data_IF_350804732196
#
_entry.id   IF_350804732196
#
_cell.length_a   1.000
_cell.length_b   1.000
_cell.length_c   1.000
_cell.angle_alpha   90.00
_cell.angle_beta   90.00
_cell.angle_gamma   90.00
#
_symmetry.space_group_name_H-M   'P 1'
#
loop_
_entity.id
_entity.type
_entity.pdbx_description
1 polymer ?
#
# COMPACT_ATOMS: atom_id res chain seq x y z
N UNK A 1 -27.05 -23.21 15.07
CA UNK A 1 -26.94 -22.21 14.04
C UNK A 1 -26.51 -21.32 14.74
N UNK A 2 -25.20 -20.37 14.91
CA UNK A 2 -24.52 -19.68 15.63
C UNK A 2 -24.55 -17.94 14.70
N UNK A 3 -25.47 -17.16 14.74
CA UNK A 3 -25.20 -15.90 13.99
C UNK A 3 -24.97 -14.96 14.61
N UNK A 4 -24.10 -15.08 15.88
CA UNK A 4 -24.54 -13.89 16.83
C UNK A 4 -23.05 -12.66 17.05
N UNK A 5 -22.02 -13.12 16.17
CA UNK A 5 -20.62 -12.68 16.65
C UNK A 5 -20.01 -11.69 15.50
N UNK A 6 -20.79 -11.43 14.82
CA UNK A 6 -19.86 -10.64 13.45
C UNK A 6 -20.74 -9.44 13.39
N UNK A 7 -21.98 -9.42 14.14
CA UNK A 7 -22.35 -7.89 13.93
C UNK A 7 -21.94 -6.21 14.60
N UNK A 8 -21.12 -6.69 15.70
CA UNK A 8 -20.90 -6.23 17.10
C UNK A 8 -19.40 -5.68 16.77
N UNK A 9 -18.69 -6.00 15.81
CA UNK A 9 -17.73 -5.34 15.26
C UNK A 9 -17.96 -4.62 14.10
N UNK A 10 -18.50 -3.56 14.18
CA UNK A 10 -18.64 -2.88 13.04
C UNK A 10 -17.59 -1.89 12.50
N UNK A 11 -16.50 -1.61 13.64
CA UNK A 11 -15.90 -1.06 12.88
C UNK A 11 -14.42 -1.87 12.59
N UNK A 12 -14.77 -2.90 12.33
CA UNK A 12 -13.87 -3.97 12.11
C UNK A 12 -13.72 -3.99 10.21
N UNK A 13 -15.07 -2.94 9.70
CA UNK A 13 -15.50 -2.90 8.68
C UNK A 13 -14.81 -2.22 7.48
N UNK A 14 -14.03 -2.54 6.50
CA UNK A 14 -13.23 -2.02 5.13
C UNK A 14 -13.93 -0.19 5.74
N UNK A 15 -15.06 -0.29 5.83
CA UNK A 15 -15.90 1.57 5.59
C UNK A 15 -15.21 2.04 6.59
N UNK A 16 -14.99 1.65 8.03
CA UNK A 16 -14.43 2.54 8.77
C UNK A 16 -13.18 3.09 8.79
N UNK A 17 -12.30 2.27 8.21
CA UNK A 17 -11.07 2.25 8.52
C UNK A 17 -10.38 3.28 7.55
N UNK A 18 -11.06 3.31 6.25
CA UNK A 18 -11.27 4.54 5.32
C UNK A 18 -11.87 5.67 5.20
N UNK A 19 -12.82 5.61 6.20
CA UNK A 19 -14.10 6.58 6.11
C UNK A 19 -13.37 7.69 6.73
N UNK A 20 -12.40 7.86 7.72
CA UNK A 20 -11.51 9.15 8.43
C UNK A 20 -10.44 10.03 7.29
N UNK A 21 -9.48 8.49 6.35
CA UNK A 21 -8.52 9.11 5.72
C UNK A 21 -9.90 9.95 4.28
N UNK A 22 -11.08 9.04 3.68
CA UNK A 22 -11.59 9.80 3.13
C UNK A 22 -11.97 11.23 3.30
N UNK A 23 -12.90 11.30 4.94
CA UNK A 23 -13.21 12.55 5.00
C UNK A 23 -12.00 13.71 4.57
N UNK A 24 -10.59 13.27 5.31
CA UNK A 24 -9.89 14.04 5.40
C UNK A 24 -9.07 14.37 3.72
N UNK A 25 -9.96 13.43 2.80
CA UNK A 25 -9.17 13.57 1.50
C UNK A 25 -10.25 14.59 0.62
N UNK A 26 -11.17 14.53 1.73
CA UNK A 26 -12.69 15.92 0.90
C UNK A 26 -12.08 17.16 1.06
N UNK A 27 -11.51 17.36 2.60
CA UNK A 27 -10.71 18.54 3.29
C UNK A 27 -10.12 18.82 2.04
N UNK A 28 -9.17 18.01 2.11
CA UNK A 28 -8.17 18.34 1.32
C UNK A 28 -7.81 18.47 -0.09
N UNK A 29 -8.87 17.72 -0.99
CA UNK A 29 -9.23 17.82 -2.27
C UNK A 29 -10.02 19.00 -2.77
N UNK A 30 -10.76 19.07 -1.99
CA UNK A 30 -11.65 21.02 -1.46
C UNK A 30 -10.70 21.59 -1.48
N UNK A 31 -9.44 22.38 -0.55
CA UNK A 31 -8.82 23.08 -0.13
C UNK A 31 -8.05 23.40 -1.37
N UNK A 32 -7.06 21.91 -1.97
CA UNK A 32 -6.45 21.93 -3.18
C UNK A 32 -6.87 22.71 -4.81
N UNK A 33 -8.51 22.63 -4.54
CA UNK A 33 -9.54 22.55 -5.81
C UNK A 33 -9.38 24.51 -5.86
N UNK A 34 -9.81 24.60 -4.15
CA UNK A 34 -10.03 26.22 -4.32
C UNK A 34 -8.55 27.24 -4.70
N UNK A 35 -7.41 26.30 -4.11
CA UNK A 35 -6.21 27.12 -4.37
C UNK A 35 -5.81 27.24 -5.81
N UNK A 36 -6.37 25.81 -6.84
CA UNK A 36 -5.99 26.05 -8.02
C UNK A 36 -7.35 27.04 -9.17
N UNK A 37 -7.64 27.53 -8.21
CA UNK A 37 -8.83 28.50 -9.45
C UNK A 37 -10.30 28.03 -10.16
N UNK A 38 -10.83 28.39 -10.88
CA UNK A 38 -12.14 28.09 -11.29
C UNK A 38 -12.01 26.86 -12.20
N UNK A 39 -11.06 26.81 -13.14
CA UNK A 39 -10.44 25.51 -14.12
C UNK A 39 -10.70 24.36 -14.12
N UNK A 40 -9.97 24.25 -12.52
CA UNK A 40 -9.53 22.54 -11.92
C UNK A 40 -11.71 22.26 -11.38
N UNK A 41 -12.15 23.41 -10.89
CA UNK A 41 -13.53 23.60 -9.96
C UNK A 41 -14.35 22.79 -11.17
N UNK A 42 -14.17 23.57 -12.15
CA UNK A 42 -15.08 23.32 -13.59
C UNK A 42 -14.67 21.64 -14.07
N UNK A 43 -13.86 21.13 -14.16
CA UNK A 43 -13.13 19.93 -14.51
C UNK A 43 -13.88 19.17 -13.03
N UNK A 44 -13.62 18.84 -11.99
CA UNK A 44 -14.04 18.30 -11.06
C UNK A 44 -15.63 18.42 -10.84
N UNK A 45 -16.31 19.10 -11.30
CA UNK A 45 -17.68 19.54 -11.07
C UNK A 45 -17.48 20.35 -9.36
N UNK A 46 -16.94 20.52 -9.21
CA UNK A 46 -16.95 21.17 -7.35
C UNK A 46 -17.33 22.68 -7.50
N UNK A 47 -18.15 22.93 -6.57
CA UNK A 47 -18.92 24.31 -6.68
C UNK A 47 -17.54 25.86 -6.28
N UNK A 48 -17.92 26.38 -6.00
CA UNK A 48 -17.21 27.94 -5.75
C UNK A 48 -17.63 28.17 -4.95
N UNK A 49 -18.87 28.08 -4.34
CA UNK A 49 -19.71 28.39 -3.03
C UNK A 49 -20.70 27.50 -2.31
N UNK A 50 -20.35 27.31 -0.71
CA UNK A 50 -20.60 26.17 0.17
C UNK A 50 -22.21 26.17 -0.17
N UNK A 51 -23.11 27.19 -0.53
CA UNK A 51 -24.24 28.00 -0.61
C UNK A 51 -25.20 26.70 -1.53
N UNK A 52 -23.77 26.05 -2.44
CA UNK A 52 -24.12 25.47 -4.02
C UNK A 52 -23.72 24.05 -3.68
N UNK A 53 -23.75 23.37 -2.22
CA UNK A 53 -22.86 22.00 -1.98
C UNK A 53 -24.68 21.23 -1.91
N UNK A 54 -25.20 20.71 -2.67
CA UNK A 54 -25.97 19.31 -3.12
C UNK A 54 -25.46 18.42 -2.75
N UNK A 55 -26.23 17.37 -2.64
CA UNK A 55 -26.09 16.22 -2.23
C UNK A 55 -25.04 15.18 -3.16
N UNK A 56 -25.74 15.74 -4.43
CA UNK A 56 -24.78 15.18 -5.75
C UNK A 56 -23.36 15.77 -5.10
N UNK A 57 -23.09 16.94 -5.31
CA UNK A 57 -21.81 17.56 -5.07
C UNK A 57 -20.81 16.91 -3.73
N UNK A 58 -21.81 16.84 -2.69
CA UNK A 58 -21.19 16.25 -1.28
C UNK A 58 -20.67 15.10 -1.42
N UNK A 59 -21.48 13.89 -2.60
CA UNK A 59 -21.46 12.76 -3.04
C UNK A 59 -19.88 12.79 -3.80
N UNK A 60 -20.02 13.52 -4.98
CA UNK A 60 -18.46 13.78 -5.41
C UNK A 60 -17.62 14.18 -5.12
N UNK A 61 -17.64 15.22 -3.91
CA UNK A 61 -16.02 15.52 -3.47
C UNK A 61 -15.52 13.76 -2.31
N UNK A 62 -16.88 13.33 -1.65
CA UNK A 62 -16.26 11.93 -1.01
C UNK A 62 -15.79 11.02 -1.79
N UNK A 63 -16.09 11.57 -3.14
CA UNK A 63 -15.49 10.02 -4.17
C UNK A 63 -14.03 10.34 -4.47
N UNK A 64 -13.83 12.15 -4.48
CA UNK A 64 -12.47 12.24 -5.12
C UNK A 64 -11.46 12.30 -3.66
N UNK A 65 -11.98 12.37 -2.25
CA UNK A 65 -11.42 12.69 -1.28
C UNK A 65 -10.63 10.69 -0.98
N UNK A 66 -12.16 10.15 -1.29
CA UNK A 66 -11.64 8.83 -1.64
C UNK A 66 -10.66 8.18 -2.37
N UNK A 67 -11.14 8.60 -3.79
CA UNK A 67 -10.17 8.36 -5.01
C UNK A 67 -8.12 9.11 -4.44
N UNK A 68 -7.98 10.58 -3.61
CA UNK A 68 -7.04 11.19 -3.37
C UNK A 68 -6.39 9.79 -1.78
N UNK A 69 -7.51 10.18 -1.11
CA UNK A 69 -6.55 8.63 -0.18
C UNK A 69 -5.98 7.25 -0.56
N UNK A 70 -6.90 6.57 -1.83
CA UNK A 70 -6.36 5.30 -2.54
C UNK A 70 -5.22 5.84 -3.02
N UNK A 71 -4.63 7.10 -3.69
CA UNK A 71 -3.51 7.24 -4.58
C UNK A 71 -2.72 6.97 -3.29
N UNK A 72 -2.78 7.93 -2.50
CA UNK A 72 -1.81 8.35 -1.21
C UNK A 72 -1.40 6.95 -0.79
N UNK A 73 -2.32 6.41 -0.62
CA UNK A 73 -1.99 4.84 0.45
C UNK A 73 -1.19 3.94 -0.70
N UNK A 74 -0.98 4.15 -2.21
CA UNK A 74 -0.03 3.05 -2.66
C UNK A 74 1.28 2.60 -1.98
N UNK A 75 2.35 3.58 -1.63
CA UNK A 75 3.29 3.17 -0.71
C UNK A 75 3.17 2.28 0.18
N UNK A 76 2.10 1.85 0.59
CA UNK A 76 1.81 0.75 1.62
C UNK A 76 1.70 -0.23 0.73
N UNK A 77 1.62 -0.40 -0.34
CA UNK A 77 1.36 -2.06 -0.88
C UNK A 77 3.25 -2.31 -0.88
N UNK A 78 4.10 -1.42 -1.33
CA UNK A 78 5.56 -1.67 -1.47
C UNK A 78 5.61 -2.22 -0.02
N UNK A 79 5.59 -1.66 0.95
CA UNK A 79 6.33 -1.85 2.31
C UNK A 79 5.63 -3.26 2.98
N UNK A 80 4.27 -3.19 2.56
CA UNK A 80 4.08 -4.84 2.83
C UNK A 80 4.60 -5.56 2.40
N UNK A 81 4.38 -5.94 1.26
CA UNK A 81 5.30 -6.56 0.05
C UNK A 81 6.76 -6.62 0.69
N UNK A 82 7.60 -6.06 0.77
CA UNK A 82 9.17 -5.36 1.34
C UNK A 82 9.59 -5.83 2.44
N UNK A 83 8.65 -5.87 3.01
CA UNK A 83 8.51 -6.22 5.13
C UNK A 83 9.68 -6.63 5.16
N UNK A 84 9.84 -7.81 5.16
CA UNK A 84 10.82 -8.82 5.07
C UNK A 84 12.02 -8.59 5.08
N UNK A 85 12.58 -7.58 4.61
CA UNK A 85 13.37 -6.72 4.16
C UNK A 85 13.81 -6.00 5.86
N UNK A 86 12.80 -5.41 6.20
CA UNK A 86 12.90 -4.89 7.68
C UNK A 86 13.25 -5.63 8.94
N UNK A 87 13.26 -6.66 8.74
CA UNK A 87 13.76 -7.79 10.48
C UNK A 87 15.26 -8.12 9.89
N UNK A 88 15.80 -8.26 10.94
CA UNK A 88 16.72 -9.18 10.81
C UNK A 88 16.68 -10.85 10.52
N UNK A 89 17.66 -11.69 10.27
CA UNK A 89 18.05 -13.26 10.46
C UNK A 89 17.14 -13.38 11.58
N UNK A 90 17.95 -12.77 12.50
CA UNK A 90 17.33 -13.36 14.44
C UNK A 90 15.97 -12.90 14.79
N UNK A 91 14.96 -12.18 13.89
CA UNK A 91 13.62 -11.74 14.32
C UNK A 91 13.73 -10.52 15.01
N UNK A 92 14.54 -10.18 16.02
CA UNK A 92 14.93 -9.47 17.30
C UNK A 92 15.34 -8.28 16.69
N UNK A 93 16.12 -7.91 15.69
CA UNK A 93 16.80 -6.37 15.37
C UNK A 93 16.18 -5.75 14.21
N UNK A 94 15.06 -4.73 15.06
CA UNK A 94 14.57 -3.48 14.20
C UNK A 94 15.64 -3.03 15.06
N UNK A 95 16.22 -2.32 13.57
CA UNK A 95 15.69 -0.89 12.28
C UNK A 95 16.14 -2.12 10.90
N UNK A 96 15.65 -1.63 10.16
CA UNK A 96 16.07 -1.87 8.50
C UNK A 96 17.60 -1.21 8.41
N UNK A 97 18.33 -1.56 7.35
CA UNK A 97 19.22 -0.17 6.69
C UNK A 97 19.28 0.97 6.61
N UNK A 98 19.68 1.90 7.71
CA UNK A 98 18.86 3.25 7.46
C UNK A 98 18.64 4.08 6.35
N UNK A 99 19.66 3.57 5.27
CA UNK A 99 19.28 4.24 3.68
C UNK A 99 18.43 3.40 3.27
N UNK A 100 17.51 2.27 3.80
CA UNK A 100 16.33 1.43 2.96
C UNK A 100 15.25 1.86 3.95
N UNK A 101 15.48 2.26 4.91
CA UNK A 101 14.02 1.92 5.98
C UNK A 101 13.24 2.94 5.55
N UNK A 102 11.87 2.36 4.86
CA UNK A 102 10.69 2.86 4.29
C UNK A 102 10.01 4.11 5.08
N UNK A 103 9.97 3.85 6.53
CA UNK A 103 9.39 4.30 7.40
C UNK A 103 9.75 5.35 7.61
N UNK A 104 11.49 5.41 8.13
CA UNK A 104 12.48 7.06 8.03
C UNK A 104 12.49 7.99 6.85
N UNK A 105 11.99 6.90 5.70
CA UNK A 105 12.00 7.92 4.43
C UNK A 105 10.57 8.80 4.23
N UNK A 106 9.56 7.98 4.55
CA UNK A 106 8.14 8.38 4.80
C UNK A 106 8.54 9.73 5.60
N UNK A 107 8.78 9.47 6.77
CA UNK A 107 9.39 10.55 7.95
C UNK A 107 10.01 12.28 7.09
N UNK A 108 10.76 11.73 6.56
CA UNK A 108 11.51 12.58 6.40
C UNK A 108 11.42 13.09 4.75
N UNK A 109 10.96 12.53 4.15
CA UNK A 109 9.58 12.97 3.02
C UNK A 109 8.81 13.92 3.30
N UNK A 110 7.78 13.82 4.48
CA UNK A 110 6.66 14.31 5.24
C UNK A 110 7.53 15.70 5.95
N UNK A 111 8.57 15.99 6.72
CA UNK A 111 8.99 16.66 7.29
C UNK A 111 9.81 18.21 6.02
N UNK A 112 10.44 17.53 4.93
CA UNK A 112 10.93 17.78 3.71
C UNK A 112 9.57 18.81 2.80
N UNK A 113 8.41 18.14 2.62
CA UNK A 113 7.57 18.76 1.58
C UNK A 113 7.16 20.04 2.97
N UNK A 114 7.22 19.94 4.38
CA UNK A 114 6.54 20.94 5.15
C UNK A 114 7.89 21.92 5.01
N UNK A 115 8.65 21.94 5.39
CA UNK A 115 9.90 22.79 4.87
C UNK A 115 10.18 23.44 3.03
N UNK A 116 9.89 22.86 2.45
CA UNK A 116 9.73 23.28 0.96
C UNK A 116 8.78 23.90 1.22
N UNK A 117 7.54 23.63 1.26
CA UNK A 117 6.42 24.19 1.76
C UNK A 117 6.46 25.69 2.29
N UNK A 118 7.33 26.20 2.39
CA UNK A 118 7.81 27.35 3.46
C UNK A 118 8.85 28.30 3.06
N UNK A 119 10.02 27.34 2.04
CA UNK A 119 11.03 28.13 1.85
C UNK A 119 11.08 28.64 0.14
N UNK A 120 10.61 27.90 -0.34
CA UNK A 120 10.56 28.10 -1.83
C UNK A 120 9.44 28.41 -2.52
N UNK A 121 9.52 29.83 -3.46
CA UNK A 121 8.30 29.88 -4.20
C UNK A 121 8.84 29.94 -5.78
N UNK A 122 7.86 29.45 -6.86
CA UNK A 122 8.17 29.71 -8.09
C UNK A 122 8.55 28.20 -8.51
N UNK A 123 9.00 27.75 -10.03
CA UNK A 123 9.44 26.77 -10.50
C UNK A 123 10.56 26.01 -9.71
N UNK A 124 11.18 26.47 -8.80
CA UNK A 124 11.91 25.63 -7.69
C UNK A 124 11.18 24.76 -6.61
N UNK A 125 9.91 25.31 -6.05
CA UNK A 125 9.06 24.59 -5.54
C UNK A 125 8.26 23.62 -6.09
N UNK A 126 8.08 23.70 -7.75
CA UNK A 126 7.74 22.22 -8.48
C UNK A 126 8.75 21.58 -8.69
N UNK A 127 9.83 21.76 -9.04
CA UNK A 127 10.95 21.21 -8.97
C UNK A 127 11.47 20.06 -7.97
N UNK A 128 11.21 20.76 -6.99
CA UNK A 128 11.85 20.52 -5.17
C UNK A 128 10.28 18.93 -5.46
N UNK A 129 9.32 19.63 -5.22
CA UNK A 129 7.94 18.64 -5.42
C UNK A 129 8.19 17.00 -5.76
N UNK A 130 8.72 17.60 -7.46
CA UNK A 130 9.11 15.84 -8.44
C UNK A 130 10.56 15.69 -7.60
N UNK A 131 11.03 16.10 -7.44
CA UNK A 131 12.53 15.80 -6.44
C UNK A 131 12.17 14.76 -5.64
N UNK A 132 11.16 15.10 -4.15
CA UNK A 132 11.17 14.66 -3.35
C UNK A 132 10.05 12.96 -3.90
N UNK A 133 9.12 13.40 -5.02
CA UNK A 133 8.38 12.06 -5.14
C UNK A 133 9.00 10.98 -6.07
N UNK A 134 10.05 11.78 -6.98
CA UNK A 134 11.14 10.58 -7.40
C UNK A 134 11.99 10.01 -6.28
N UNK A 135 12.61 10.64 -5.69
CA UNK A 135 13.31 10.26 -4.80
C UNK A 135 12.62 9.20 -3.68
N UNK A 136 11.51 9.44 -3.50
CA UNK A 136 10.65 8.33 -2.60
C UNK A 136 10.08 7.41 -3.51
N UNK A 137 10.08 7.27 -4.65
CA UNK A 137 9.58 6.44 -5.48
C UNK A 137 10.60 5.60 -5.88
N UNK A 138 12.06 6.15 -5.76
CA UNK A 138 13.09 5.77 -6.34
C UNK A 138 13.72 4.67 -4.96
N UNK A 139 13.67 5.40 -3.55
CA UNK A 139 13.83 4.58 -2.47
C UNK A 139 13.17 3.00 -2.55
N UNK A 140 11.69 3.32 -2.64
CA UNK A 140 10.79 2.08 -2.56
C UNK A 140 11.31 0.78 -3.58
N UNK A 141 11.48 1.47 -5.13
CA UNK A 141 11.95 0.77 -5.83
C UNK A 141 13.28 -0.08 -5.50
N UNK A 142 13.98 0.87 -5.22
CA UNK A 142 15.45 -0.25 -4.24
C UNK A 142 14.91 -1.18 -3.29
N UNK A 143 14.40 -0.76 -2.46
CA UNK A 143 13.65 -1.70 -1.50
C UNK A 143 13.28 -2.94 -2.17
N UNK A 144 12.56 -2.80 -3.34
CA UNK A 144 11.92 -3.85 -4.08
C UNK A 144 12.79 -4.49 -4.41
N UNK A 145 13.99 -4.14 -5.03
CA UNK A 145 15.32 -4.79 -5.59
C UNK A 145 16.01 -5.64 -4.52
N UNK A 146 16.46 -5.30 -3.15
CA UNK A 146 16.55 -5.61 -2.33
C UNK A 146 16.14 -6.44 -1.82
N UNK A 147 14.78 -6.65 -1.92
CA UNK A 147 13.64 -8.27 -1.65
C UNK A 147 13.36 -8.68 -2.39
N UNK A 148 14.44 -8.93 -3.95
CA UNK A 148 14.55 -9.53 -5.05
C UNK A 148 15.56 -10.23 -5.16
N UNK A 149 16.75 -9.76 -5.06
CA UNK A 149 17.83 -10.34 -5.34
C UNK A 149 18.34 -10.66 -4.69
N UNK A 150 18.08 -10.41 -3.15
CA UNK A 150 19.10 -11.14 -1.54
C UNK A 150 17.99 -12.47 -1.46
N UNK A 151 19.46 -13.67 -1.62
CA UNK A 151 18.62 -14.93 -1.32
C UNK A 151 19.09 -15.55 -0.04
N UNK A 152 17.94 -15.54 0.86
CA UNK A 152 17.38 -15.96 1.98
C UNK A 152 17.48 -17.34 2.16
N UNK A 153 17.65 -18.41 3.43
CA UNK A 153 17.39 -19.32 3.75
C UNK A 153 15.79 -19.23 4.31
N UNK A 154 14.68 -20.16 3.90
CA UNK A 154 13.30 -20.10 4.15
C UNK A 154 13.29 -21.16 4.50
N UNK A 155 12.68 -21.51 5.75
CA UNK A 155 12.26 -22.55 6.61
C UNK A 155 11.24 -23.66 5.83
N UNK A 156 11.70 -24.94 5.17
CA UNK A 156 11.16 -25.71 4.38
C UNK A 156 11.13 -25.79 3.36
N UNK A 157 12.53 -24.87 2.94
CA UNK A 157 13.06 -25.09 1.41
C UNK A 157 14.30 -25.36 1.55
N UNK A 158 14.86 -26.25 0.63
CA UNK A 158 16.01 -26.80 0.48
C UNK A 158 16.80 -25.67 -0.35
N UNK A 159 16.29 -24.94 -1.03
CA UNK A 159 17.33 -23.84 -1.97
C UNK A 159 17.01 -21.88 -1.06
N UNK A 160 18.23 -21.26 -1.31
CA UNK A 160 17.82 -20.56 -1.24
C UNK A 160 16.61 -19.61 -2.03
N UNK A 161 15.94 -18.79 -1.48
CA UNK A 161 14.97 -17.75 -1.86
C UNK A 161 15.12 -16.79 -2.10
N UNK A 162 14.29 -15.63 -3.09
CA UNK A 162 13.96 -14.27 -2.47
C UNK A 162 13.30 -13.83 -1.46
N UNK A 163 13.38 -13.02 -0.80
CA UNK A 163 12.88 -12.75 0.79
C UNK A 163 11.17 -12.53 0.42
N UNK A 164 10.99 -11.85 -0.47
CA UNK A 164 9.85 -11.75 -1.13
C UNK A 164 9.03 -12.98 -0.97
N UNK A 165 9.42 -13.93 -1.96
CA UNK A 165 9.16 -15.42 -2.20
C UNK A 165 8.88 -16.30 -0.60
N UNK A 166 10.25 -16.03 0.09
CA UNK A 166 9.93 -16.89 1.35
C UNK A 166 9.18 -16.53 2.15
N UNK A 167 8.31 -14.79 2.64
CA UNK A 167 7.47 -14.45 3.17
C UNK A 167 6.28 -15.12 2.32
N UNK A 168 6.30 -15.36 1.12
CA UNK A 168 4.54 -15.36 0.22
C UNK A 168 4.61 -17.07 0.55
N UNK A 169 5.69 -17.48 0.66
CA UNK A 169 5.80 -19.71 1.38
C UNK A 169 5.23 -19.73 2.54
N UNK A 170 5.85 -18.64 3.54
CA UNK A 170 5.64 -18.84 4.62
C UNK A 170 4.32 -18.60 5.08
N UNK A 171 3.27 -17.43 4.58
CA UNK A 171 2.29 -17.07 4.85
C UNK A 171 1.15 -18.34 4.13
N UNK A 172 1.25 -18.82 3.08
CA UNK A 172 0.79 -19.55 2.59
C UNK A 172 0.55 -20.85 3.28
N UNK A 173 1.50 -21.24 3.76
CA UNK A 173 1.86 -22.70 4.36
C UNK A 173 0.92 -22.23 5.65
N UNK A 174 1.24 -21.39 6.31
CA UNK A 174 0.29 -21.16 7.73
C UNK A 174 -0.46 -20.82 7.49
N UNK A 175 -1.31 -20.74 6.43
CA UNK A 175 -3.00 -20.40 6.30
C UNK A 175 -3.39 -21.99 5.76
N UNK A 176 -2.64 -23.00 5.18
CA UNK A 176 -3.04 -23.91 4.68
C UNK A 176 -3.01 -25.11 5.83
N UNK A 177 -2.17 -24.72 7.07
CA UNK A 177 -1.80 -25.09 7.97
C UNK A 177 -3.24 -24.69 8.55
N UNK A 178 -4.26 -24.87 8.09
CA UNK A 178 -5.73 -24.74 9.43
C UNK A 178 -5.27 -25.84 10.72
N UNK A 179 -4.69 -24.70 11.68
CA UNK A 179 -4.66 -24.88 12.97
C UNK A 179 -5.82 -25.59 13.66
N UNK A 180 -6.51 -26.77 13.92
CA UNK A 180 -7.44 -27.50 14.79
C UNK A 180 -6.94 -27.00 15.95
N UNK A 181 -5.84 -26.44 16.28
CA UNK A 181 -4.94 -25.51 17.68
C UNK A 181 -5.82 -24.04 17.71
N UNK A 182 -6.42 -23.50 17.59
CA UNK A 182 -6.62 -22.39 17.39
C UNK A 182 -8.13 -22.36 19.15
N UNK A 183 -7.39 -23.51 19.93
CA UNK A 183 -7.69 -23.20 21.24
C UNK A 183 -6.99 -22.54 22.82
N UNK A 184 -5.81 -22.03 22.27
CA UNK A 184 -5.73 -21.00 23.13
C UNK A 184 -5.88 -19.74 22.90
N UNK A 185 -6.67 -19.36 24.21
CA UNK A 185 -7.42 -18.07 24.52
C UNK A 185 -6.28 -16.82 24.44
N UNK A 186 -5.50 -16.73 24.75
CA UNK A 186 -4.14 -15.67 24.95
C UNK A 186 -3.86 -15.44 23.61
N UNK A 187 -3.82 -16.87 22.57
CA UNK A 187 -2.98 -16.40 21.06
C UNK A 187 -4.09 -16.04 20.58
N UNK A 188 -5.58 -15.93 20.77
CA UNK A 188 -6.55 -15.42 20.19
C UNK A 188 -6.56 -13.90 20.33
N UNK A 189 -6.29 -13.74 21.93
CA UNK A 189 -6.36 -11.55 22.31
C UNK A 189 -5.15 -11.32 21.68
N UNK A 190 -4.21 -12.02 21.76
CA UNK A 190 -2.40 -11.67 20.76
C UNK A 190 -3.22 -11.07 19.48
N UNK A 191 -3.83 -11.73 18.80
CA UNK A 191 -3.64 -11.64 17.67
C UNK A 191 -4.61 -10.60 17.33
N UNK A 192 -5.93 -10.69 18.09
CA UNK A 192 -7.07 -9.40 17.74
C UNK A 192 -6.41 -8.26 18.38
N UNK A 193 -5.62 -7.70 19.23
CA UNK A 193 -4.94 -7.15 19.35
C UNK A 193 -3.78 -6.27 18.79
N UNK A 194 -3.04 -7.59 18.05
CA UNK A 194 -2.21 -7.34 17.12
C UNK A 194 -3.18 -6.54 15.60
N UNK A 195 -3.55 -7.00 15.29
CA UNK A 195 -5.07 -7.01 14.20
C UNK A 195 -5.33 -5.70 14.40
N UNK A 196 -5.55 -5.24 15.74
CA UNK A 196 -6.36 -3.90 16.03
C UNK A 196 -5.23 -2.61 15.90
N UNK A 197 -4.25 -3.33 16.82
CA UNK A 197 -2.99 -1.97 16.36
C UNK A 197 -2.74 -1.80 15.31
N UNK A 198 -2.45 -2.86 14.39
CA UNK A 198 -2.51 -2.78 12.55
C UNK A 198 -3.80 -2.43 11.83
N UNK A 199 -4.58 -2.31 12.63
CA UNK A 199 -5.68 -1.62 11.74
C UNK A 199 -5.87 0.08 12.18
N UNK A 200 -5.80 0.02 12.90
CA UNK A 200 -5.54 1.84 13.55
C UNK A 200 -4.39 2.54 13.09
N UNK A 201 -2.92 1.80 13.62
CA UNK A 201 -1.57 1.94 12.63
C UNK A 201 -1.89 2.19 11.46
N UNK A 202 -2.39 1.66 10.08
CA UNK A 202 -2.83 1.63 9.02
C UNK A 202 -3.33 2.81 8.60
N UNK A 203 -4.87 3.28 9.30
CA UNK A 203 -5.24 3.93 8.97
C UNK A 203 -4.52 5.54 9.09
N UNK A 204 -3.76 5.66 10.61
CA UNK A 204 -2.94 6.89 11.02
C UNK A 204 -2.23 6.92 9.89
N UNK A 205 -1.37 6.13 9.10
CA UNK A 205 0.00 6.10 8.36
C UNK A 205 -0.86 6.88 6.62
N UNK A 206 -2.00 5.82 6.42
CA UNK A 206 -2.57 6.91 5.49
C UNK A 206 -2.98 8.06 5.52
N UNK A 207 -3.35 8.57 6.33
CA UNK A 207 -3.72 10.26 6.49
C UNK A 207 -2.61 10.91 6.51
N UNK A 208 -1.12 10.13 7.25
CA UNK A 208 0.15 10.95 6.98
C UNK A 208 0.70 10.90 5.67
N UNK A 209 0.75 9.57 4.83
CA UNK A 209 0.94 9.54 3.28
C UNK A 209 -0.18 10.52 2.68
N UNK A 210 -1.23 10.30 3.01
CA UNK A 210 -2.27 11.92 2.23
C UNK A 210 -1.77 13.11 2.61
N UNK A 211 -1.41 13.68 3.54
CA UNK A 211 -0.77 15.25 4.13
C UNK A 211 0.56 15.06 3.01
N UNK A 212 1.23 13.85 2.90
CA UNK A 212 2.97 13.87 1.80
C UNK A 212 2.19 14.47 0.40
N UNK A 213 1.52 14.02 0.48
CA UNK A 213 0.69 14.01 -1.08
C UNK A 213 -0.01 15.24 -1.55
N UNK A 214 -1.06 15.49 -0.35
CA UNK A 214 -1.35 17.11 -0.37
C UNK A 214 -0.48 18.15 -0.37
N UNK A 215 0.86 17.95 0.37
CA UNK A 215 1.85 18.83 0.01
C UNK A 215 2.27 18.83 -1.48
N UNK A 216 3.05 18.05 -1.81
CA UNK A 216 3.27 18.01 -3.29
C UNK A 216 2.55 18.15 -4.34
N UNK A 217 1.56 18.16 -3.84
CA UNK A 217 -0.03 18.80 -4.78
C UNK A 217 0.50 20.45 -4.98
N UNK A 218 0.18 20.74 -3.50
CA UNK A 218 -0.12 22.32 -3.31
C UNK A 218 1.60 23.20 -3.78
N UNK A 219 2.81 22.16 -3.73
CA UNK A 219 3.42 22.69 -3.70
C UNK A 219 3.58 23.15 -5.74
N UNK A 220 2.68 22.32 -6.20
CA UNK A 220 2.66 22.66 -8.13
C UNK A 220 1.76 23.32 -8.51
N UNK A 221 0.80 23.41 -7.49
CA UNK A 221 -0.59 23.86 -7.67
C UNK A 221 -0.21 25.34 -7.32
N UNK A 222 0.40 25.77 -6.56
CA UNK A 222 0.29 27.06 -5.71
C UNK A 222 1.80 28.22 -6.42
N UNK A 223 2.14 27.33 -7.40
CA UNK A 223 3.42 27.83 -8.14
C UNK A 223 3.58 27.75 -9.85
N UNK A 224 2.15 26.98 -10.20
CA UNK A 224 2.01 27.03 -11.65
C UNK A 224 0.72 27.50 -12.45
N UNK A 225 0.65 27.45 -13.58
CA UNK A 225 -0.70 28.73 -13.99
C UNK A 225 -1.71 27.49 -14.07
N UNK A 226 -2.99 27.34 -14.00
CA UNK A 226 -4.05 26.43 -13.93
C UNK A 226 -3.92 25.62 -15.33
N UNK A 227 -3.54 26.17 -16.22
CA UNK A 227 -3.49 24.97 -17.72
C UNK A 227 -2.20 24.07 -17.59
N UNK A 228 -1.77 23.91 -16.82
CA UNK A 228 -0.79 22.63 -16.71
C UNK A 228 -0.83 21.70 -15.26
N UNK A 229 -2.13 22.50 -14.24
CA UNK A 229 -2.03 21.46 -13.17
C UNK A 229 -2.75 20.07 -13.41
N UNK A 230 -3.67 19.42 -14.22
CA UNK A 230 -4.08 18.74 -14.02
C UNK A 230 -2.76 17.46 -14.67
N UNK A 231 -1.90 18.06 -15.99
CA UNK A 231 -1.24 17.67 -16.34
C UNK A 231 -0.02 16.94 -15.50
N UNK A 232 0.19 18.03 -14.97
CA UNK A 232 1.78 18.24 -13.76
C UNK A 232 0.78 16.85 -12.42
N UNK A 233 0.14 17.20 -11.97
CA UNK A 233 -0.93 16.47 -10.88
C UNK A 233 -0.87 14.94 -11.65
N UNK A 234 -1.04 14.47 -12.86
CA UNK A 234 -1.14 13.51 -13.37
C UNK A 234 -0.26 12.90 -13.40
N UNK A 235 1.14 13.92 -13.91
CA UNK A 235 2.63 13.10 -13.79
C UNK A 235 2.95 12.75 -12.47
N UNK A 236 2.75 13.87 -11.34
CA UNK A 236 3.01 13.14 -9.74
C UNK A 236 2.32 12.06 -9.39
N UNK A 237 0.80 11.72 -9.39
CA UNK A 237 0.46 10.57 -9.12
C UNK A 237 1.28 9.52 -10.02
N UNK A 238 1.46 9.86 -11.08
CA UNK A 238 1.48 8.48 -12.24
C UNK A 238 3.15 7.77 -11.39
N UNK A 239 4.52 9.16 -10.80
CA UNK A 239 5.64 8.90 -10.17
C UNK A 239 5.50 8.04 -8.94
N UNK A 240 4.61 8.80 -8.25
CA UNK A 240 3.48 8.08 -7.12
C UNK A 240 3.17 6.30 -6.74
N UNK A 241 2.60 6.28 -8.13
CA UNK A 241 1.85 5.07 -8.07
C UNK A 241 2.87 3.69 -8.38
N UNK A 242 4.28 4.17 -9.90
CA UNK A 242 5.15 3.52 -10.15
C UNK A 242 5.18 2.00 -8.98
N UNK A 243 6.30 2.36 -7.84
CA UNK A 243 6.42 0.86 -7.32
C UNK A 243 5.18 0.53 -7.10
N UNK A 244 4.12 0.65 -6.72
CA UNK A 244 2.76 -0.47 -6.58
C UNK A 244 2.52 -1.09 -7.62
N UNK A 245 2.44 -0.19 -8.81
CA UNK A 245 2.49 -0.75 -10.02
C UNK A 245 2.88 -1.92 -10.29
N UNK A 246 4.75 -1.89 -9.60
CA UNK A 246 5.37 -2.66 -10.12
C UNK A 246 5.44 -4.29 -9.08
N UNK A 247 4.47 -3.87 -7.99
CA UNK A 247 4.51 -4.89 -6.75
C UNK A 247 3.63 -6.21 -7.36
N UNK A 248 2.26 -5.28 -8.13
CA UNK A 248 1.18 -5.81 -8.86
C UNK A 248 1.55 -7.02 -9.69
N UNK A 249 2.77 -6.26 -10.38
CA UNK A 249 3.45 -7.11 -11.54
C UNK A 249 3.87 -8.13 -10.90
N UNK A 250 4.21 -7.80 -10.09
CA UNK A 250 5.49 -9.41 -9.49
C UNK A 250 4.02 -10.26 -8.51
N UNK A 251 3.53 -9.75 -8.11
CA UNK A 251 2.48 -10.36 -7.47
C UNK A 251 1.78 -11.59 -8.85
N UNK A 252 1.51 -10.80 -10.13
CA UNK A 252 0.55 -11.66 -11.05
C UNK A 252 2.18 -12.85 -11.14
N UNK A 253 3.32 -12.85 -11.37
CA UNK A 253 4.41 -13.63 -11.73
C UNK A 253 4.47 -14.47 -10.31
N UNK A 254 4.46 -14.22 -9.32
CA UNK A 254 4.31 -15.04 -8.47
C UNK A 254 3.24 -16.37 -8.26
N UNK A 255 1.77 -15.86 -8.98
CA UNK A 255 0.77 -16.11 -8.78
C UNK A 255 0.59 -17.30 -9.67
N UNK A 256 0.93 -16.92 -11.45
CA UNK A 256 1.88 -17.97 -12.24
C UNK A 256 2.61 -19.14 -11.71
N UNK A 257 3.36 -18.68 -11.37
CA UNK A 257 4.57 -20.12 -10.65
C UNK A 257 3.86 -20.85 -9.34
N UNK A 258 2.82 -20.19 -8.40
CA UNK A 258 2.13 -20.90 -7.87
C UNK A 258 0.93 -22.28 -8.34
N UNK A 259 0.62 -21.34 -9.34
CA UNK A 259 -0.17 -22.26 -10.44
C UNK A 259 0.15 -23.39 -11.21
N UNK A 260 1.70 -23.37 -11.48
CA UNK A 260 2.32 -24.44 -11.88
C UNK A 260 2.79 -25.50 -10.86
N UNK A 261 2.81 -25.43 -9.71
CA UNK A 261 3.06 -25.46 -8.55
C UNK A 261 1.88 -26.82 -8.16
N UNK A 262 0.66 -26.56 -8.61
CA UNK A 262 -0.18 -27.11 -8.47
C UNK A 262 -0.42 -28.44 -9.19
N UNK A 263 0.12 -27.88 -10.74
CA UNK A 263 0.08 -29.47 -11.56
C UNK A 263 0.55 -30.02 -11.39
N UNK A 264 2.23 -30.01 -11.11
CA UNK A 264 2.96 -30.67 -10.51
C UNK A 264 2.51 -31.91 -9.30
N UNK A 265 1.33 -31.69 -8.44
CA UNK A 265 1.37 -32.15 -7.38
C UNK A 265 0.29 -33.53 -8.00
N UNK A 266 -0.65 -32.97 -9.13
CA UNK A 266 -1.82 -33.48 -9.56
C UNK A 266 -0.45 -34.76 -11.05
N UNK A 267 0.35 -34.14 -11.42
CA UNK A 267 1.17 -35.10 -12.04
C UNK A 267 2.18 -36.11 -11.61
N UNK A 268 2.35 -35.52 -10.44
CA UNK A 268 3.23 -36.94 -9.32
C UNK A 268 2.08 -37.83 -8.98
N UNK A 269 0.43 -37.71 -8.60
CA UNK A 269 -0.14 -38.67 -8.00
C UNK A 269 -0.28 -39.32 -9.48
N UNK A 270 -0.67 -38.72 -10.75
CA UNK A 270 -1.22 -39.43 -11.67
C UNK A 270 -0.22 -40.39 -12.19
N UNK A 271 1.15 -40.36 -12.17
CA UNK A 271 2.66 -41.08 -12.28
C UNK A 271 2.48 -42.35 -10.85
N UNK A 272 2.00 -42.38 -9.75
CA UNK A 272 2.09 -43.10 -8.92
C UNK A 272 0.81 -43.81 -8.37
N UNK A 273 -0.40 -43.22 -9.09
CA UNK A 273 -1.97 -44.29 -9.50
C UNK A 273 -1.31 -45.15 -10.54
N UNK A 274 -0.53 -44.75 -11.63
CA UNK A 274 -0.67 -45.52 -12.78
C UNK A 274 0.37 -46.79 -12.44
N UNK A 275 1.41 -45.89 -12.06
CA UNK A 275 2.25 -47.41 -11.35
C UNK A 275 2.28 -48.57 -10.27
N UNK A 276 0.91 -47.76 -9.48
CA UNK A 276 0.48 -49.07 -8.49
C UNK A 276 -0.90 -49.79 -9.48
N UNK A 277 -1.14 -49.34 -10.54
CA UNK A 277 -2.49 -50.08 -11.13
C UNK A 277 -1.12 -51.10 -11.80
N UNK A 278 -0.22 -50.86 -12.34
CA UNK A 278 0.61 -51.63 -13.24
C UNK A 278 1.48 -53.11 -12.64
N UNK A 279 1.27 -52.45 -11.12
CA UNK A 279 2.36 -53.44 -9.96
C UNK A 279 1.01 -54.68 -9.50
N UNK A 280 -0.28 -54.11 -9.43
CA UNK A 280 -1.32 -54.44 -8.88
C UNK A 280 -1.66 -55.64 -10.48
N UNK A 281 -1.42 -55.90 -11.61
CA UNK A 281 -1.47 -56.67 -12.68
C UNK A 281 -1.36 -57.89 -12.88
N UNK A 282 -0.10 -58.17 -12.22
CA UNK A 282 0.52 -59.43 -12.28
C UNK A 282 0.25 -60.53 -11.15
#
# INVERSE_FOLDING_TARGET
MNTGNNANRWWEGYLVRYLMPSIAGMVIVSNLSNISGPEMRSVLFIPSEVRDLDAARLILLFLYGNLFCYIASYPILTFHATRVIDFGKEGNKWPAKIHLDGYLATFFAGALVIVLSTLYSDLLAVISAFAVAVGFSSLQIARMYTAFTNKIECWGLKNKVTPLYGLAYSLSRRRGIITENQKNWTNKELVDTYRHLREHGNTAFIFFLELILAGLCFLIISNTSSSHHLLLLGILFGIWAIPSVLIHLVGQHLERRFSLYDRRLTAGSDEEIREEEAEGSL
#
